data_IF_984017428484
#
_entry.id   IF_984017428484
#
_cell.length_a   1.000
_cell.length_b   1.000
_cell.length_c   1.000
_cell.angle_alpha   90.00
_cell.angle_beta   90.00
_cell.angle_gamma   90.00
#
_symmetry.space_group_name_H-M   'P 1'
#
loop_
_entity.id
_entity.type
_entity.pdbx_description
1 polymer ?
#
# COMPACT_ATOMS: atom_id res chain seq x y z
N UNK A 1 5.47 13.78 -8.49
CA UNK A 1 3.52 13.33 -7.80
C UNK A 1 4.20 13.73 -6.37
N UNK A 2 2.53 14.11 -6.28
CA UNK A 2 2.43 14.72 -4.25
C UNK A 2 1.56 13.65 -4.05
N UNK A 3 1.90 13.12 -2.67
CA UNK A 3 1.59 12.02 -2.40
C UNK A 3 0.81 12.79 -0.85
N UNK A 4 -0.26 12.66 -0.91
CA UNK A 4 -1.35 12.89 0.25
C UNK A 4 -1.93 12.27 1.44
N UNK A 5 -1.24 12.08 2.25
CA UNK A 5 -2.02 11.02 3.47
C UNK A 5 -2.97 11.46 4.75
N UNK A 6 -4.16 10.53 4.18
CA UNK A 6 -4.69 11.37 5.45
C UNK A 6 -5.43 9.82 6.45
N UNK A 7 -5.23 10.33 7.99
CA UNK A 7 -5.88 9.12 8.85
C UNK A 7 -7.13 9.61 9.46
N UNK A 8 -7.59 8.29 9.48
CA UNK A 8 -9.03 8.64 9.77
C UNK A 8 -9.11 7.57 11.24
N UNK A 9 -8.92 7.70 12.24
CA UNK A 9 -8.63 6.68 13.64
C UNK A 9 -7.83 5.49 13.42
N UNK A 10 -6.98 5.80 12.50
CA UNK A 10 -5.95 4.52 11.66
C UNK A 10 -5.27 4.16 13.01
N UNK A 11 -4.64 4.67 13.80
CA UNK A 11 -4.32 4.33 15.32
C UNK A 11 -2.66 4.00 15.00
N UNK A 12 -1.85 4.44 13.56
CA UNK A 12 -0.84 4.78 13.23
C UNK A 12 0.12 5.37 13.93
N UNK A 13 0.92 4.80 14.35
CA UNK A 13 1.95 5.49 15.26
C UNK A 13 2.97 6.66 14.51
N UNK A 14 3.87 7.17 15.53
CA UNK A 14 4.68 8.54 14.64
C UNK A 14 6.18 7.37 14.14
N UNK A 15 6.40 6.40 14.55
CA UNK A 15 7.14 5.50 14.72
C UNK A 15 6.93 4.52 12.95
N UNK A 16 5.84 3.84 13.33
CA UNK A 16 4.77 3.54 11.93
C UNK A 16 5.08 4.08 10.54
N UNK A 17 5.11 5.60 10.82
CA UNK A 17 5.04 6.81 10.26
C UNK A 17 6.33 7.27 9.38
N UNK A 18 7.50 7.00 10.32
CA UNK A 18 8.31 6.97 9.69
C UNK A 18 8.91 5.39 8.47
N UNK A 19 8.64 4.78 9.24
CA UNK A 19 8.60 3.43 8.57
C UNK A 19 7.84 3.50 6.77
N UNK A 20 6.63 3.85 6.93
CA UNK A 20 5.89 4.45 5.43
C UNK A 20 6.68 4.65 4.65
N UNK A 21 7.01 6.02 5.24
CA UNK A 21 7.85 7.33 4.63
C UNK A 21 9.15 6.58 3.63
N UNK A 22 9.94 5.76 4.17
CA UNK A 22 10.64 4.94 3.84
C UNK A 22 10.20 3.79 2.99
N UNK A 23 9.26 3.54 3.18
CA UNK A 23 8.27 2.73 2.06
C UNK A 23 7.69 2.92 0.97
N UNK A 24 7.41 4.29 1.23
CA UNK A 24 6.63 5.26 -0.20
C UNK A 24 7.88 5.34 -1.04
N UNK A 25 9.10 5.92 -0.33
CA UNK A 25 9.98 5.78 -1.31
C UNK A 25 10.62 5.01 -2.35
N UNK A 26 10.67 3.43 -1.89
CA UNK A 26 10.61 1.99 -2.52
C UNK A 26 9.82 2.00 -3.20
N UNK A 27 8.49 2.30 -3.20
CA UNK A 27 7.34 1.92 -3.92
C UNK A 27 7.53 2.85 -5.01
N UNK A 28 7.93 4.16 -4.74
CA UNK A 28 8.15 4.97 -6.01
C UNK A 28 9.34 4.85 -6.83
N UNK A 29 10.61 4.55 -6.20
CA UNK A 29 11.46 3.78 -7.21
C UNK A 29 11.52 2.74 -7.51
N UNK A 30 10.72 1.90 -7.70
CA UNK A 30 10.12 0.73 -7.95
C UNK A 30 9.25 0.34 -8.96
N UNK A 31 7.80 1.19 -8.23
CA UNK A 31 6.30 1.10 -9.84
C UNK A 31 6.67 2.90 -9.56
N UNK A 32 7.38 3.91 -10.11
CA UNK A 32 6.69 4.84 -10.10
C UNK A 32 5.40 5.29 -10.54
N UNK A 33 4.74 6.30 -9.96
CA UNK A 33 3.94 7.41 -10.16
C UNK A 33 3.98 8.33 -10.72
N UNK A 34 3.39 9.29 -11.55
CA UNK A 34 3.39 10.62 -11.95
C UNK A 34 2.08 11.69 -11.77
N UNK A 35 0.89 10.76 -11.38
CA UNK A 35 -0.06 11.46 -11.14
C UNK A 35 -0.05 11.57 -9.67
N UNK A 36 -0.85 12.62 -8.93
CA UNK A 36 -1.14 12.64 -7.31
C UNK A 36 -1.92 12.12 -6.49
N UNK A 37 -1.19 10.97 -5.51
CA UNK A 37 -2.26 9.85 -4.99
C UNK A 37 -2.13 10.45 -3.58
N UNK A 38 -3.68 9.61 -3.31
CA UNK A 38 -3.96 10.55 -1.78
C UNK A 38 -4.12 8.72 -1.26
N UNK A 39 -3.26 8.38 0.07
CA UNK A 39 -3.82 7.20 0.51
C UNK A 39 -4.37 7.30 2.05
N UNK A 40 -5.68 7.02 2.23
CA UNK A 40 -6.43 7.02 3.82
C UNK A 40 -6.11 6.09 4.12
N UNK A 41 -5.46 6.03 5.50
CA UNK A 41 -5.73 4.87 6.29
C UNK A 41 -6.48 5.07 7.53
N UNK A 42 -7.77 4.00 7.83
CA UNK A 42 -8.91 3.77 8.07
C UNK A 42 -8.62 2.74 9.42
N UNK A 43 -9.22 3.22 10.47
CA UNK A 43 -9.36 2.32 12.02
C UNK A 43 -10.52 1.85 11.74
N UNK A 44 -11.57 2.24 11.00
CA UNK A 44 -12.71 0.64 10.85
C UNK A 44 -13.36 1.06 9.39
N UNK A 45 -13.68 -0.67 9.66
CA UNK A 45 -13.69 -0.83 8.15
C UNK A 45 -15.13 -0.46 7.65
N UNK A 46 -15.12 0.61 6.15
CA UNK A 46 -16.41 1.11 5.88
C UNK A 46 -17.23 0.30 4.56
N UNK A 47 -17.93 0.22 4.81
CA UNK A 47 -19.17 -0.75 3.71
C UNK A 47 -18.58 -1.91 3.32
N UNK A 48 -18.64 -2.17 2.64
CA UNK A 48 -17.98 -3.65 1.55
C UNK A 48 -16.77 -3.84 1.74
N UNK A 49 -15.80 -2.97 2.01
CA UNK A 49 -14.29 -2.90 1.83
C UNK A 49 -13.63 -4.62 2.33
N UNK A 50 -12.63 -4.72 1.98
CA UNK A 50 -11.67 -5.63 2.15
C UNK A 50 -10.99 -4.99 3.23
N UNK A 51 -9.18 -5.12 3.06
CA UNK A 51 -8.12 -4.68 3.79
C UNK A 51 -7.53 -3.27 3.11
N UNK A 52 -8.20 -3.69 1.64
CA UNK A 52 -7.96 -2.50 0.81
C UNK A 52 -8.76 -2.00 -0.33
N UNK A 53 -9.18 -0.78 -0.52
CA UNK A 53 -9.49 -0.44 -2.02
C UNK A 53 -8.98 0.66 -2.67
N UNK A 54 -9.32 0.55 -3.84
CA UNK A 54 -8.81 2.01 -4.79
C UNK A 54 -9.95 2.13 -5.46
N UNK A 55 -9.60 3.59 -5.64
CA UNK A 55 -10.50 4.21 -7.05
C UNK A 55 -9.06 4.94 -7.45
N UNK A 56 -8.90 5.48 -8.96
CA UNK A 56 -8.16 6.20 -9.87
C UNK A 56 -7.65 7.38 -8.42
N UNK A 57 -6.26 7.15 -8.03
CA UNK A 57 -5.77 7.80 -7.77
C UNK A 57 -6.18 8.36 -6.29
N UNK A 58 -6.55 7.48 -5.57
CA UNK A 58 -7.16 7.29 -4.18
C UNK A 58 -7.15 5.30 -3.72
N UNK A 59 -6.53 5.67 -2.27
CA UNK A 59 -6.41 4.10 -1.63
C UNK A 59 -6.60 4.36 -0.65
N UNK A 60 -7.89 3.08 -0.12
CA UNK A 60 -7.88 3.27 1.60
C UNK A 60 -7.39 1.78 1.97
N UNK A 61 -6.61 2.20 3.24
CA UNK A 61 -5.98 1.01 3.32
C UNK A 61 -6.60 0.28 5.56
N UNK A 62 -7.49 -0.51 5.21
CA UNK A 62 -7.58 -0.63 6.79
C UNK A 62 -6.64 -0.63 7.61
N UNK A 63 -6.51 -0.36 8.60
CA UNK A 63 -5.47 -0.95 10.03
C UNK A 63 -5.71 -1.64 10.59
N UNK A 64 -7.25 -1.47 11.16
CA UNK A 64 -7.60 -1.97 12.54
C UNK A 64 -7.29 -3.39 12.35
N UNK A 65 -6.81 -3.96 13.82
CA UNK A 65 -6.87 -5.35 14.28
C UNK A 65 -5.91 -5.75 13.43
N UNK A 66 -4.71 -5.15 12.56
CA UNK A 66 -3.48 -5.58 11.72
C UNK A 66 -2.38 -5.53 12.07
N UNK A 67 -1.19 -6.27 11.71
CA UNK A 67 0.05 -6.13 11.91
C UNK A 67 0.36 -5.20 10.75
N UNK A 68 1.65 -4.45 11.68
CA UNK A 68 2.34 -3.22 10.40
C UNK A 68 2.77 -4.10 9.11
N UNK A 69 3.33 -4.91 9.05
CA UNK A 69 3.45 -5.65 7.74
C UNK A 69 2.66 -6.50 6.63
N UNK A 70 1.42 -6.51 7.20
CA UNK A 70 -0.13 -6.94 6.36
C UNK A 70 -0.60 -5.39 5.87
N UNK A 71 -0.41 -4.17 6.60
CA UNK A 71 -0.65 -3.17 6.58
C UNK A 71 0.29 -2.46 5.22
N UNK A 72 1.63 -2.79 5.16
CA UNK A 72 2.42 -2.43 4.25
C UNK A 72 2.30 -3.11 2.77
N UNK A 73 1.94 -4.67 2.99
CA UNK A 73 1.63 -5.24 2.10
C UNK A 73 0.06 -4.92 1.06
N UNK A 74 -0.97 -4.09 1.82
CA UNK A 74 -1.87 -3.97 1.65
C UNK A 74 -1.75 -2.41 0.71
N UNK A 75 -0.65 -1.65 0.86
CA UNK A 75 -0.25 -0.64 0.60
C UNK A 75 0.24 -0.45 -0.85
N UNK A 76 1.17 -1.92 -0.95
CA UNK A 76 2.10 -1.97 -1.66
C UNK A 76 1.54 -2.79 -2.91
N UNK A 77 0.19 -3.62 -2.96
CA UNK A 77 -0.72 -4.03 -3.23
C UNK A 77 -1.34 -2.76 -4.66
N UNK A 78 -2.41 -2.12 -3.67
CA UNK A 78 -3.05 -1.33 -3.83
C UNK A 78 -2.26 -0.07 -5.13
N UNK A 79 -0.96 0.20 -4.41
CA UNK A 79 0.56 0.80 -5.42
C UNK A 79 0.64 0.52 -7.13
N UNK A 80 0.72 -0.83 -6.70
CA UNK A 80 0.94 -1.53 -7.77
C UNK A 80 0.29 -1.51 -8.96
N UNK A 81 -1.14 -1.52 -8.74
CA UNK A 81 -2.49 -1.48 -9.01
C UNK A 81 -2.70 -0.25 -9.84
N UNK A 82 -1.96 1.24 -9.08
CA UNK A 82 -2.12 2.25 -9.07
C UNK A 82 -1.14 2.27 -10.58
N UNK A 83 -0.29 2.33 -10.42
CA UNK A 83 1.06 1.87 -11.82
C UNK A 83 0.76 1.07 -12.79
N UNK A 84 -0.05 -0.06 -12.51
CA UNK A 84 -0.75 -0.79 -13.55
C UNK A 84 -1.75 -0.07 -14.44
N UNK A 85 -2.58 0.77 -13.90
CA UNK A 85 -3.48 1.58 -13.86
C UNK A 85 -2.96 2.91 -15.09
N UNK A 86 -2.20 3.54 -14.50
CA UNK A 86 -1.72 5.12 -14.67
C UNK A 86 -0.61 4.80 -15.78
N UNK A 87 0.00 4.08 -15.58
CA UNK A 87 1.74 3.90 -15.88
C UNK A 87 1.79 3.10 -17.26
N UNK A 88 0.91 1.56 -17.18
CA UNK A 88 0.95 1.02 -18.06
C UNK A 88 -0.25 0.81 -18.83
N UNK A 89 -1.23 1.58 -18.46
CA UNK A 89 -2.74 2.02 -18.73
C UNK A 89 -3.20 0.79 -19.04
N UNK A 90 -2.87 0.18 -17.90
CA UNK A 90 -3.77 -1.50 -18.08
C UNK A 90 -5.67 -1.26 -17.89
N UNK A 91 -6.16 -2.14 -18.45
CA UNK A 91 -7.69 -1.74 -18.17
C UNK A 91 -7.68 -2.09 -16.64
N UNK A 92 -8.56 -1.47 -15.96
CA UNK A 92 -9.23 -1.29 -14.39
C UNK A 92 -10.62 -2.49 -14.61
N UNK A 93 -10.70 -3.46 -13.88
CA UNK A 93 -11.74 -4.38 -14.00
C UNK A 93 -11.89 -5.65 -13.05
N UNK A 94 -12.93 -6.10 -12.26
CA UNK A 94 -12.89 -7.06 -11.99
C UNK A 94 -12.19 -8.26 -11.97
N UNK A 95 -10.76 -8.30 -11.30
CA UNK A 95 -9.56 -9.02 -11.75
C UNK A 95 -9.26 -10.15 -10.80
N UNK A 96 -10.43 -10.62 -10.27
CA UNK A 96 -10.00 -11.47 -9.13
C UNK A 96 -9.55 -12.58 -9.75
N UNK A 97 -8.28 -12.96 -9.38
CA UNK A 97 -7.68 -14.27 -9.63
C UNK A 97 -7.03 -14.04 -11.52
N UNK A 98 -6.85 -12.64 -11.59
CA UNK A 98 -6.16 -12.49 -12.86
C UNK A 98 -4.79 -12.21 -12.75
N UNK A 99 -4.32 -11.60 -14.26
CA UNK A 99 -2.72 -11.73 -14.06
C UNK A 99 -2.63 -10.15 -13.46
N UNK A 100 -3.69 -9.07 -13.63
CA UNK A 100 -2.78 -8.37 -12.72
C UNK A 100 -2.92 -8.33 -11.14
N UNK A 101 -4.03 -9.04 -10.49
CA UNK A 101 -3.89 -9.13 -9.61
C UNK A 101 -2.80 -10.30 -8.92
N UNK A 102 -2.60 -11.25 -9.58
CA UNK A 102 -1.63 -11.94 -9.17
C UNK A 102 -0.58 -11.06 -9.18
N UNK A 103 0.35 -10.40 -10.35
CA UNK A 103 1.58 -9.55 -10.36
C UNK A 103 1.37 -8.98 -9.16
N UNK A 104 0.74 -8.32 -8.65
CA UNK A 104 0.60 -6.78 -7.72
C UNK A 104 0.48 -7.80 -6.68
N UNK A 105 0.28 -9.16 -5.97
CA UNK A 105 0.23 -9.79 -5.09
C UNK A 105 1.38 -10.20 -4.85
N UNK A 106 2.72 -10.59 -6.08
CA UNK A 106 3.58 -11.00 -6.58
C UNK A 106 4.91 -10.17 -5.73
N UNK A 107 4.02 -8.50 -6.35
CA UNK A 107 5.32 -7.74 -6.08
C UNK A 107 5.35 -6.99 -4.68
N UNK A 108 4.24 -7.41 -4.00
CA UNK A 108 3.75 -6.57 -2.67
C UNK A 108 4.76 -7.65 -1.69
N UNK A 109 4.45 -8.60 -1.97
CA UNK A 109 5.37 -9.74 -1.33
C UNK A 109 6.80 -9.59 -1.29
N UNK A 110 7.23 -9.07 -2.60
CA UNK A 110 8.43 -9.01 -2.92
C UNK A 110 9.14 -7.64 -1.95
N UNK A 111 8.04 -5.74 -2.13
CA UNK A 111 8.57 -4.73 -2.24
C UNK A 111 8.62 -5.20 -0.47
N UNK A 112 7.60 -5.77 0.19
CA UNK A 112 8.01 -5.97 1.95
C UNK A 112 9.21 -6.67 2.31
N UNK A 113 9.55 -7.83 1.30
CA UNK A 113 10.84 -8.71 1.58
C UNK A 113 12.22 -7.24 1.28
N UNK A 114 12.21 -6.64 -0.23
CA UNK A 114 13.31 -5.60 0.22
C UNK A 114 13.31 -4.77 1.33
N UNK A 115 12.13 -4.41 2.10
CA UNK A 115 11.92 -3.46 3.08
C UNK A 115 12.94 -3.80 3.83
N UNK A 116 12.51 -4.89 4.88
CA UNK A 116 12.64 -5.81 5.77
C UNK A 116 14.46 -5.68 5.77
N UNK A 117 15.16 -6.66 4.08
CA UNK A 117 16.24 -6.47 4.34
C UNK A 117 16.95 -5.27 4.53
N UNK A 118 16.31 -3.72 3.85
CA UNK A 118 16.71 -3.00 3.93
C UNK A 118 17.53 -1.73 4.84
N UNK A 119 16.03 -2.42 5.73
CA UNK A 119 16.18 -1.30 7.50
C UNK A 119 15.95 -3.08 8.21
N UNK A 120 16.36 -3.66 8.86
CA UNK A 120 16.84 -4.66 9.36
C UNK A 120 16.34 -4.10 10.58
N UNK A 121 16.29 -3.22 11.32
CA UNK A 121 16.20 -2.32 12.54
C UNK A 121 14.81 -2.10 12.96
N UNK A 122 13.91 -2.22 11.35
CA UNK A 122 12.01 -2.35 11.66
C UNK A 122 11.64 -3.60 11.57
N UNK A 123 12.37 -4.85 11.95
CA UNK A 123 12.21 -5.91 10.98
C UNK A 123 10.66 -6.36 12.63
N UNK A 124 11.29 -6.49 13.89
CA UNK A 124 10.30 -6.56 14.58
C UNK A 124 8.90 -5.99 14.78
N UNK A 125 8.78 -4.53 14.22
CA UNK A 125 7.48 -2.93 14.26
C UNK A 125 6.89 -3.84 13.47
N UNK A 126 7.50 -4.85 12.15
CA UNK A 126 6.35 -5.31 11.44
C UNK A 126 5.74 -5.97 11.84
N UNK A 127 5.67 -6.68 12.76
CA UNK A 127 5.30 -7.53 13.71
C UNK A 127 4.63 -7.13 14.50
N UNK A 128 3.91 -5.87 14.77
CA UNK A 128 3.66 -5.27 15.67
C UNK A 128 2.23 -4.84 15.22
#
# INVERSE_FOLDING_TARGET
MKLTIVHNKSGITKKQFKMFDEFFKLLQKEFPLKEDLKIEFLGVRKDKMTTGSRLPNYIKVLCQNRMTRDIFRTVAHEWVHEHQHTIEKRKIGPDIGGKNEDEANAYAGQLVKIFEKKYPEYVENMYE
#
